data_IF_552627108417
#
_entry.id   IF_552627108417
#
_cell.length_a   1.000
_cell.length_b   1.000
_cell.length_c   1.000
_cell.angle_alpha   90.00
_cell.angle_beta   90.00
_cell.angle_gamma   90.00
#
_symmetry.space_group_name_H-M   'P 1'
#
loop_
_entity.id
_entity.type
_entity.pdbx_description
1 polymer ?
#
# COMPACT_ATOMS: atom_id res chain seq x y z
N UNK A 1 21.84 14.92 47.72
CA UNK A 1 20.41 14.19 47.11
C UNK A 1 19.96 14.83 45.44
N UNK A 2 20.67 14.28 44.98
CA UNK A 2 20.67 14.70 43.38
C UNK A 2 19.53 13.99 43.00
N UNK A 3 18.39 13.76 43.66
CA UNK A 3 17.25 13.02 42.17
C UNK A 3 16.36 14.01 42.02
N UNK A 4 16.30 15.15 41.89
CA UNK A 4 15.42 16.08 41.65
C UNK A 4 16.11 16.97 40.08
N UNK A 5 16.91 16.56 39.79
CA UNK A 5 17.25 17.02 38.81
C UNK A 5 16.85 16.71 37.61
N UNK A 6 16.87 15.20 38.04
CA UNK A 6 16.99 14.55 36.62
C UNK A 6 15.56 14.45 35.77
N UNK A 7 14.42 14.26 36.89
CA UNK A 7 13.18 14.54 36.69
C UNK A 7 12.66 15.69 36.05
N UNK A 8 13.15 16.92 36.39
CA UNK A 8 13.44 18.26 35.32
C UNK A 8 14.15 18.53 34.20
N UNK A 9 15.08 18.02 33.98
CA UNK A 9 15.79 18.06 33.13
C UNK A 9 15.12 17.23 32.10
N UNK A 10 14.60 15.92 32.30
CA UNK A 10 13.29 14.60 31.32
C UNK A 10 12.02 15.86 31.04
N UNK A 11 11.37 16.77 32.13
CA UNK A 11 10.70 17.15 31.73
C UNK A 11 10.37 18.30 30.35
N UNK A 12 12.12 19.02 31.35
CA UNK A 12 12.27 20.39 30.34
C UNK A 12 12.59 19.72 28.46
N UNK A 13 13.52 18.54 28.69
CA UNK A 13 13.69 18.18 27.65
C UNK A 13 12.34 17.42 26.60
N UNK A 14 11.55 16.51 26.79
CA UNK A 14 10.82 16.26 26.88
C UNK A 14 9.42 16.77 26.48
N UNK A 15 8.92 17.83 27.18
CA UNK A 15 7.79 18.73 27.10
C UNK A 15 7.73 20.44 26.80
N UNK A 16 9.00 20.72 26.50
CA UNK A 16 8.65 22.22 26.39
C UNK A 16 7.66 22.64 25.01
N UNK A 17 6.96 23.34 25.83
CA UNK A 17 6.09 23.69 24.91
C UNK A 17 5.76 24.82 24.08
N UNK A 18 7.42 25.53 24.55
CA UNK A 18 8.13 26.92 23.73
C UNK A 18 8.26 26.21 22.23
N UNK A 19 8.63 24.86 22.20
CA UNK A 19 9.28 24.37 20.72
C UNK A 19 7.58 24.43 19.91
N UNK A 20 6.83 23.70 20.56
CA UNK A 20 5.71 23.69 19.74
C UNK A 20 5.06 24.79 19.20
N UNK A 21 5.40 25.89 19.97
CA UNK A 21 5.18 26.90 19.28
C UNK A 21 5.81 28.04 17.98
N UNK A 22 7.42 27.62 18.44
CA UNK A 22 8.48 27.69 17.20
C UNK A 22 8.58 27.47 16.16
N UNK A 23 8.32 25.92 16.04
CA UNK A 23 7.75 24.94 15.29
C UNK A 23 6.31 24.34 14.37
N UNK A 24 5.33 24.72 15.04
CA UNK A 24 3.89 25.22 14.72
C UNK A 24 3.98 25.17 13.21
N UNK A 25 4.11 26.20 12.05
CA UNK A 25 4.52 26.02 10.66
C UNK A 25 4.95 24.46 10.19
N UNK A 26 6.49 24.39 10.56
CA UNK A 26 7.39 23.36 9.74
C UNK A 26 6.38 22.34 10.35
N UNK A 27 5.18 21.88 11.52
CA UNK A 27 4.67 20.59 11.91
C UNK A 27 3.93 20.36 11.02
N UNK A 28 2.66 21.59 10.88
CA UNK A 28 1.62 22.13 10.10
C UNK A 28 1.95 21.72 8.50
N UNK A 29 3.11 22.16 8.21
CA UNK A 29 3.01 21.56 6.84
C UNK A 29 3.80 20.51 6.56
N UNK A 30 4.29 19.59 7.31
CA UNK A 30 5.28 18.00 7.24
C UNK A 30 3.82 17.36 7.47
N UNK A 31 2.61 17.88 8.33
CA UNK A 31 1.24 16.82 8.11
C UNK A 31 0.70 17.02 6.78
N UNK A 32 0.48 18.22 6.30
CA UNK A 32 -0.34 18.27 5.38
C UNK A 32 0.47 17.40 3.95
N UNK A 33 2.06 17.46 4.10
CA UNK A 33 2.91 16.63 3.05
C UNK A 33 2.49 15.29 3.25
N UNK A 34 2.71 14.43 4.62
CA UNK A 34 2.56 13.52 4.64
C UNK A 34 0.28 12.99 4.25
N UNK A 35 0.09 13.71 4.66
CA UNK A 35 -1.65 13.35 4.53
C UNK A 35 -1.84 13.33 2.93
N UNK A 36 -1.08 14.17 2.09
CA UNK A 36 -1.04 14.42 1.01
C UNK A 36 -0.33 12.83 0.07
N UNK A 37 0.55 12.34 0.71
CA UNK A 37 1.07 11.77 0.61
C UNK A 37 1.04 9.83 0.63
N UNK A 38 0.18 10.28 1.67
CA UNK A 38 -1.15 9.28 2.55
C UNK A 38 -1.93 8.88 1.24
N UNK A 39 -3.08 10.00 1.29
CA UNK A 39 -3.95 10.03 0.30
C UNK A 39 -3.80 9.42 -1.23
N UNK A 40 -2.61 9.87 -1.80
CA UNK A 40 -2.34 9.26 -2.87
C UNK A 40 -1.84 7.86 -3.02
N UNK A 41 -0.76 7.48 -2.11
CA UNK A 41 -0.36 5.92 -2.13
C UNK A 41 -1.48 5.54 -1.92
N UNK A 42 -2.73 5.53 -0.66
CA UNK A 42 -3.61 4.97 -0.65
C UNK A 42 -4.57 4.79 -2.13
N UNK A 43 -4.91 5.21 -2.98
CA UNK A 43 -5.72 5.48 -3.93
C UNK A 43 -4.99 4.92 -5.39
N UNK A 44 -3.57 4.88 -5.35
CA UNK A 44 -3.26 4.18 -6.48
C UNK A 44 -2.50 3.20 -6.10
N UNK A 45 -2.12 2.95 -5.13
CA UNK A 45 -1.87 1.01 -4.20
C UNK A 45 -2.86 0.62 -4.63
N UNK A 46 -4.40 0.61 -3.81
CA UNK A 46 -5.51 0.42 -3.99
C UNK A 46 -6.01 -0.25 -5.58
N UNK A 47 -6.18 1.04 -6.34
CA UNK A 47 -6.40 1.11 -7.85
C UNK A 47 -5.02 -0.19 -8.36
N UNK A 48 -4.11 0.06 -7.61
CA UNK A 48 -3.20 -0.64 -8.60
C UNK A 48 -3.35 -2.54 -8.07
N UNK A 49 -3.19 -2.82 -7.38
CA UNK A 49 -3.47 -4.42 -6.38
C UNK A 49 -4.57 -4.83 -6.76
N UNK A 50 -6.09 -3.84 -7.04
CA UNK A 50 -7.21 -4.04 -7.73
C UNK A 50 -7.32 -4.51 -9.11
N UNK A 51 -6.18 -3.81 -9.87
CA UNK A 51 -5.86 -4.07 -11.51
C UNK A 51 -5.25 -5.47 -11.58
N UNK A 52 -4.05 -5.36 -10.55
CA UNK A 52 -3.38 -6.76 -10.75
C UNK A 52 -4.23 -7.84 -10.52
N UNK A 53 -5.03 -8.32 -9.36
CA UNK A 53 -5.82 -9.26 -9.25
C UNK A 53 -7.23 -9.18 -10.10
N UNK A 54 -7.62 -8.30 -10.70
CA UNK A 54 -8.12 -8.56 -11.99
C UNK A 54 -7.55 -9.34 -13.13
N UNK A 55 -6.58 -8.74 -13.39
CA UNK A 55 -5.48 -9.37 -14.56
C UNK A 55 -5.03 -10.78 -14.17
N UNK A 56 -5.06 -11.04 -13.10
CA UNK A 56 -4.55 -12.50 -12.28
C UNK A 56 -5.83 -13.31 -12.13
N UNK A 57 -7.07 -12.80 -12.28
CA UNK A 57 -8.23 -13.47 -12.55
C UNK A 57 -8.95 -14.17 -13.57
N UNK A 58 -7.81 -13.76 -14.85
CA UNK A 58 -7.95 -14.84 -15.99
C UNK A 58 -7.38 -15.56 -16.33
N UNK A 59 -6.47 -15.70 -15.23
CA UNK A 59 -5.92 -17.36 -14.96
C UNK A 59 -4.77 -17.87 -16.38
N UNK A 60 -4.13 -16.69 -16.82
CA UNK A 60 -3.33 -16.81 -18.11
C UNK A 60 -1.92 -17.38 -17.11
N UNK A 61 -1.40 -18.25 -17.34
CA UNK A 61 -0.34 -18.97 -16.69
C UNK A 61 0.92 -18.22 -16.38
N UNK A 62 1.23 -17.60 -17.74
CA UNK A 62 2.48 -16.98 -17.96
C UNK A 62 2.61 -15.53 -17.38
N UNK A 63 1.46 -14.58 -17.13
CA UNK A 63 0.99 -13.21 -16.97
C UNK A 63 0.94 -14.07 -15.35
N UNK A 64 0.37 -14.44 -14.39
CA UNK A 64 0.05 -14.98 -12.94
C UNK A 64 1.28 -15.60 -12.57
N UNK A 65 2.72 -16.00 -13.37
CA UNK A 65 3.64 -16.14 -13.41
C UNK A 65 4.43 -14.78 -12.51
N UNK A 66 4.14 -14.08 -13.10
CA UNK A 66 5.32 -12.86 -13.00
C UNK A 66 4.51 -11.79 -11.94
N UNK A 67 3.02 -11.95 -11.90
CA UNK A 67 2.75 -11.02 -10.65
C UNK A 67 2.62 -11.91 -9.54
N UNK A 68 2.88 -12.94 -9.49
CA UNK A 68 2.81 -13.93 -8.14
C UNK A 68 4.31 -13.64 -7.55
N UNK A 69 5.72 -13.43 -8.63
CA UNK A 69 6.67 -13.24 -8.38
C UNK A 69 6.79 -11.61 -7.99
N UNK A 70 6.56 -10.65 -8.59
CA UNK A 70 6.28 -9.54 -8.09
C UNK A 70 5.64 -9.17 -7.36
N UNK A 71 4.26 -9.54 -6.67
CA UNK A 71 4.03 -9.78 -5.29
C UNK A 71 4.61 -10.08 -3.86
N UNK A 72 5.31 -11.44 -4.42
CA UNK A 72 6.06 -12.13 -3.24
C UNK A 72 7.25 -11.49 -2.88
N UNK A 73 8.02 -11.23 -4.38
CA UNK A 73 9.45 -10.29 -4.23
C UNK A 73 9.05 -9.13 -3.34
N UNK A 74 7.91 -8.37 -3.72
CA UNK A 74 7.71 -6.83 -3.22
C UNK A 74 7.99 -7.13 -1.11
N UNK A 75 6.66 -7.86 -0.65
CA UNK A 75 6.14 -8.30 0.53
C UNK A 75 7.36 -8.96 0.85
N UNK A 76 8.53 -9.80 0.62
CA UNK A 76 9.48 -9.83 1.06
C UNK A 76 10.76 -8.94 1.54
N UNK A 77 10.25 -7.99 0.98
CA UNK A 77 11.18 -6.87 1.69
C UNK A 77 10.61 -5.70 2.40
N UNK A 78 11.04 -5.44 3.46
CA UNK A 78 10.92 -4.26 4.60
C UNK A 78 10.65 -3.33 3.43
N UNK A 79 9.20 -2.45 3.80
CA UNK A 79 9.43 -0.86 3.02
C UNK A 79 10.23 -0.09 2.84
N UNK A 80 10.72 0.06 3.93
CA UNK A 80 11.92 0.94 4.22
C UNK A 80 13.35 0.67 3.24
N UNK A 81 13.63 -0.18 3.01
CA UNK A 81 14.73 -0.95 2.44
C UNK A 81 14.58 -0.80 0.97
N UNK A 82 13.09 -0.84 0.23
CA UNK A 82 12.50 -0.91 -0.84
C UNK A 82 12.97 1.06 -1.17
N UNK A 83 12.91 1.62 0.14
CA UNK A 83 12.71 3.17 -0.24
C UNK A 83 14.24 3.49 -0.40
N UNK A 84 14.82 3.19 0.28
CA UNK A 84 16.55 3.33 0.71
C UNK A 84 16.97 3.29 -0.96
N UNK A 85 17.00 1.77 -1.16
CA UNK A 85 17.55 0.94 -2.14
C UNK A 85 16.84 2.14 -3.51
N UNK A 86 15.68 2.37 -3.68
CA UNK A 86 15.36 3.19 -4.70
C UNK A 86 15.76 5.00 -5.28
N UNK A 87 15.96 5.17 -3.45
CA UNK A 87 16.54 6.64 -3.36
C UNK A 87 17.45 6.82 -3.50
N UNK A 88 18.52 5.75 -3.50
CA UNK A 88 20.06 5.81 -4.01
C UNK A 88 20.45 5.46 -4.91
N UNK A 89 19.84 4.00 -5.49
CA UNK A 89 19.71 2.95 -6.91
C UNK A 89 19.78 3.90 -7.75
N UNK A 90 18.40 4.11 -8.23
CA UNK A 90 18.20 4.89 -8.95
C UNK A 90 18.92 5.91 -9.64
N UNK A 91 19.37 6.86 -8.79
CA UNK A 91 20.18 8.15 -9.65
C UNK A 91 21.67 7.44 -10.19
N UNK A 92 22.09 5.98 -9.61
CA UNK A 92 23.49 5.62 -10.36
C UNK A 92 23.22 5.15 -11.68
N UNK A 93 21.92 4.26 -12.24
CA UNK A 93 21.43 4.44 -12.84
C UNK A 93 20.87 5.53 -13.85
N UNK A 94 21.21 7.32 -13.55
CA UNK A 94 20.88 7.95 -14.42
C UNK A 94 19.17 8.40 -13.94
N UNK A 95 18.38 7.65 -13.41
CA UNK A 95 17.08 8.00 -13.29
C UNK A 95 16.90 8.94 -11.56
N UNK A 96 16.84 10.12 -11.85
CA UNK A 96 16.75 11.21 -10.87
C UNK A 96 15.18 11.43 -10.26
N UNK A 97 14.65 10.82 -9.29
CA UNK A 97 13.29 11.35 -9.33
C UNK A 97 13.76 12.06 -7.51
N UNK A 98 12.35 12.81 -7.32
CA UNK A 98 12.25 13.83 -6.63
C UNK A 98 11.66 12.61 -5.13
N UNK A 99 12.57 13.04 -4.25
CA UNK A 99 11.79 12.60 -2.61
C UNK A 99 10.60 11.87 -2.60
N UNK A 100 9.85 13.02 -2.85
CA UNK A 100 8.46 12.30 -2.81
C UNK A 100 7.62 11.51 -4.49
N UNK A 101 8.69 11.67 -5.10
CA UNK A 101 7.78 10.69 -6.23
C UNK A 101 9.05 9.11 -5.95
N UNK A 102 9.50 9.20 -5.14
CA UNK A 102 10.12 7.88 -4.81
C UNK A 102 9.53 7.12 -4.10
N UNK A 103 9.11 8.29 -2.86
CA UNK A 103 8.15 7.77 -1.79
C UNK A 103 6.90 7.12 -2.18
N UNK A 104 6.42 7.89 -2.75
CA UNK A 104 5.07 8.00 -3.24
C UNK A 104 5.13 6.86 -4.26
N UNK A 105 6.13 6.31 -5.75
CA UNK A 105 5.72 5.19 -6.22
C UNK A 105 6.29 3.88 -4.79
N UNK A 106 7.28 3.89 -4.38
CA UNK A 106 7.49 2.27 -3.79
C UNK A 106 6.72 1.96 -2.86
N UNK A 107 6.08 3.27 -2.26
CA UNK A 107 5.25 2.75 -1.24
C UNK A 107 3.18 2.32 -2.10
N UNK A 108 3.42 2.76 -2.85
CA UNK A 108 2.16 2.49 -3.70
C UNK A 108 2.34 1.12 -4.45
N UNK A 109 3.78 1.00 -4.79
CA UNK A 109 3.54 -0.67 -5.11
C UNK A 109 3.74 -1.68 -4.18
N UNK A 110 4.18 -1.27 -3.41
CA UNK A 110 4.33 -1.96 -2.08
C UNK A 110 2.83 -2.44 -1.48
N UNK A 111 1.78 -1.08 -1.45
CA UNK A 111 0.45 -1.13 -0.88
C UNK A 111 -0.36 -1.83 -2.21
N UNK A 112 0.32 -1.92 -3.40
CA UNK A 112 -0.50 -2.41 -4.20
C UNK A 112 -0.40 -4.04 -4.22
N UNK A 113 1.29 -4.32 -3.93
CA UNK A 113 1.15 -6.00 -3.63
C UNK A 113 -0.30 -6.56 -2.66
N UNK A 114 0.18 -5.90 -1.77
CA UNK A 114 -0.73 -6.58 -0.33
C UNK A 114 -2.22 -6.45 -0.69
N UNK A 115 -2.62 -5.12 -0.99
CA UNK A 115 -3.97 -5.15 -2.01
C UNK A 115 -4.55 -6.57 -2.63
N UNK A 116 -3.19 -6.48 -3.89
CA UNK A 116 -3.58 -7.83 -5.14
C UNK A 116 -3.95 -9.18 -4.48
N UNK A 117 -3.33 -9.19 -2.96
CA UNK A 117 -3.04 -10.67 -2.62
C UNK A 117 -4.55 -10.26 -1.84
N UNK A 118 -5.24 -9.64 -1.13
CA UNK A 118 -6.64 -9.40 -0.53
C UNK A 118 -7.55 -9.52 -1.28
N UNK A 119 -7.77 -8.70 -2.63
CA UNK A 119 -8.88 -9.18 -3.41
C UNK A 119 -8.58 -10.26 -3.87
N UNK A 120 -7.45 -10.99 -4.13
CA UNK A 120 -7.26 -12.12 -5.06
C UNK A 120 -8.17 -13.21 -4.02
N UNK A 121 -8.02 -13.17 -2.75
CA UNK A 121 -8.01 -14.05 -1.65
C UNK A 121 -9.56 -13.84 -1.62
N UNK A 122 -10.59 -12.70 -1.69
CA UNK A 122 -11.80 -12.49 -1.80
C UNK A 122 -12.27 -13.56 -3.17
N UNK A 123 -11.53 -13.26 -4.23
CA UNK A 123 -11.93 -13.96 -5.32
C UNK A 123 -12.24 -15.24 -5.45
N UNK A 124 -11.07 -16.20 -4.80
CA UNK A 124 -10.96 -17.53 -4.34
C UNK A 124 -12.32 -18.26 -3.38
N UNK A 125 -12.61 -17.09 -2.20
CA UNK A 125 -13.70 -16.86 -1.36
C UNK A 125 -14.93 -17.46 -2.49
N UNK A 126 -15.38 -17.02 -3.56
CA UNK A 126 -16.15 -16.79 -3.94
C UNK A 126 -16.35 -18.79 -4.13
N UNK A 127 -17.83 -19.21 -3.51
CA UNK A 127 -18.26 -20.93 -4.01
C UNK A 127 -18.59 -21.05 -5.26
N UNK A 128 -17.94 -22.00 -5.97
CA UNK A 128 -18.57 -22.64 -7.45
C UNK A 128 -19.72 -22.62 -7.31
N UNK A 129 -20.75 -23.05 -6.33
CA UNK A 129 -22.02 -23.15 -6.41
C UNK A 129 -23.03 -21.95 -6.38
N UNK A 130 -22.08 -21.10 -5.96
CA UNK A 130 -22.78 -19.16 -6.33
C UNK A 130 -22.59 -18.70 -7.59
N UNK A 131 -21.56 -19.04 -8.62
CA UNK A 131 -21.28 -18.92 -10.27
C UNK A 131 -22.25 -19.91 -10.76
N UNK A 132 -22.69 -20.85 -10.34
CA UNK A 132 -24.10 -21.52 -11.04
C UNK A 132 -25.39 -21.05 -10.83
N UNK A 133 -25.52 -20.59 -9.67
CA UNK A 133 -27.01 -19.80 -9.30
C UNK A 133 -27.05 -18.72 -10.27
N UNK A 134 -25.72 -18.04 -10.93
CA UNK A 134 -26.17 -16.85 -11.51
C UNK A 134 -26.32 -16.90 -13.03
N UNK A 135 -25.49 -17.83 -13.24
CA UNK A 135 -25.97 -18.46 -14.62
C UNK A 135 -27.86 -19.36 -15.24
N UNK A 136 -27.78 -19.80 -13.70
CA UNK A 136 -29.40 -20.65 -13.67
C UNK A 136 -30.71 -19.21 -13.92
N UNK A 137 -30.04 -18.02 -13.23
CA UNK A 137 -31.08 -16.82 -13.07
C UNK A 137 -31.04 -16.33 -14.88
N UNK A 138 -30.15 -16.35 -15.55
CA UNK A 138 -29.77 -15.95 -16.95
C UNK A 138 -30.67 -16.74 -18.30
N UNK A 139 -30.59 -17.98 -17.01
CA UNK A 139 -31.32 -18.86 -18.27
C UNK A 139 -32.94 -18.83 -17.84
N UNK A 140 -34.07 -18.33 -18.78
CA UNK A 140 -35.47 -18.50 -18.43
C UNK A 140 -35.59 -19.52 -18.42
N UNK A 141 -36.47 -20.88 -17.29
CA UNK A 141 -36.44 -22.08 -17.32
C UNK A 141 -37.41 -21.97 -18.58
N UNK A 142 -37.07 -22.63 -19.24
CA UNK A 142 -37.89 -23.47 -20.54
C UNK A 142 -37.61 -24.93 -20.60
N UNK A 143 -38.05 -25.41 -18.96
CA UNK A 143 -38.17 -26.65 -18.48
C UNK A 143 -39.77 -26.52 -18.16
N UNK A 144 -41.33 -26.07 -19.43
CA UNK A 144 -42.30 -26.36 -18.71
C UNK A 144 -43.10 -26.98 -20.07
N UNK A 145 -42.53 -28.62 -20.69
CA UNK A 145 -43.48 -29.10 -21.76
C UNK A 145 -43.63 -30.52 -21.20
N UNK A 146 -43.93 -31.08 -20.82
CA UNK A 146 -44.37 -32.56 -20.37
C UNK A 146 -44.57 -33.02 -19.29
#
# INVERSE_FOLDING_TARGET
>A
MPTNNRWNEFIETFFRADLIEEYYYAIWEGIQVTCYIAISVVFTGILLGLILSFVRSYRIKFINFFIIIFVDLTRALPPLVLILLSYFGLPTIGINLSSFLVLWLVLSIVLAAFSEEIFWAGILSIRKGQWAVSYTHLTLPTICSV
#
